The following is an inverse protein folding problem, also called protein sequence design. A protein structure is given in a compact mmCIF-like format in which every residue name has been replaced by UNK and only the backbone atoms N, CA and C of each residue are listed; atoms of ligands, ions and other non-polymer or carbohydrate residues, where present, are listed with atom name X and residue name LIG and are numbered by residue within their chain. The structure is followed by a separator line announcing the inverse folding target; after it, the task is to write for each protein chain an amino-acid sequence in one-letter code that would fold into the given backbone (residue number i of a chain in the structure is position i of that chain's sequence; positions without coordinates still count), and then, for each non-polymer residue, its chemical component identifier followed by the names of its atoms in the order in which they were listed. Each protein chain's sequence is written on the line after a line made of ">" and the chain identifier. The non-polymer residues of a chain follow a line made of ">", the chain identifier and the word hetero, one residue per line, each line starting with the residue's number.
data_IF_541666782680
#
_entry.id   IF_541666782680
#
_cell.length_a   1.000
_cell.length_b   1.000
_cell.length_c   1.000
_cell.angle_alpha   90.00
_cell.angle_beta   90.00
_cell.angle_gamma   90.00
#
_symmetry.space_group_name_H-M   'P 1'
#
loop_
_entity.id
_entity.type
_entity.pdbx_description
1 polymer ?
#
# COMPACT_ATOMS: atom_id res chain seq x y z
N UNK A 1 -7.90 13.91 15.34
CA UNK A 1 -9.05 14.81 14.52
C UNK A 1 -9.83 13.74 13.67
N UNK A 2 -11.37 13.95 14.05
CA UNK A 2 -12.43 13.99 13.41
C UNK A 2 -12.35 13.80 12.12
N UNK A 3 -12.56 13.16 11.38
CA UNK A 3 -12.74 13.35 9.95
C UNK A 3 -13.93 13.47 9.78
N UNK A 4 -14.63 14.10 9.82
CA UNK A 4 -15.69 14.85 9.67
C UNK A 4 -16.50 15.12 8.70
N UNK A 5 -17.29 15.60 8.99
CA UNK A 5 -18.04 15.80 8.75
C UNK A 5 -18.20 16.79 7.57
N UNK A 6 -17.75 17.04 6.80
CA UNK A 6 -17.78 18.42 5.93
C UNK A 6 -17.74 17.29 4.92
N UNK A 7 -18.84 18.20 3.50
CA UNK A 7 -18.94 17.53 2.42
C UNK A 7 -17.13 17.66 1.37
N UNK A 8 -16.75 18.47 1.90
CA UNK A 8 -15.09 18.66 1.21
C UNK A 8 -14.24 17.40 1.53
N UNK A 9 -13.81 16.98 0.79
CA UNK A 9 -12.71 16.10 0.98
C UNK A 9 -11.46 16.42 0.81
N UNK A 10 -11.13 17.56 0.57
CA UNK A 10 -9.96 18.15 0.82
C UNK A 10 -9.46 18.85 1.94
N UNK A 11 -10.50 19.03 2.58
CA UNK A 11 -10.30 19.53 4.63
C UNK A 11 -10.09 18.01 4.99
N UNK A 12 -10.58 16.87 4.60
CA UNK A 12 -10.12 16.19 5.62
C UNK A 12 -9.02 15.47 4.90
N UNK A 13 -8.71 15.65 3.57
CA UNK A 13 -6.93 15.42 3.40
C UNK A 13 -6.01 16.43 4.37
N UNK A 14 -6.51 17.53 4.23
CA UNK A 14 -5.61 18.91 5.30
C UNK A 14 -5.51 18.38 6.10
N UNK A 15 -6.60 17.83 7.38
CA UNK A 15 -6.92 17.81 8.28
C UNK A 15 -6.10 16.78 8.98
N UNK A 16 -6.07 15.54 7.84
CA UNK A 16 -5.61 14.16 8.52
C UNK A 16 -4.23 13.46 7.24
N UNK A 17 -3.19 13.86 7.05
CA UNK A 17 -2.46 12.97 6.76
C UNK A 17 -2.00 11.70 6.23
N UNK A 18 -2.54 10.71 7.30
CA UNK A 18 -2.76 9.44 7.16
C UNK A 18 -3.69 9.44 6.11
N UNK A 19 -4.56 9.54 6.23
CA UNK A 19 -5.84 9.42 5.37
C UNK A 19 -5.59 10.00 3.44
N UNK A 20 -4.25 10.57 3.31
CA UNK A 20 -3.63 10.75 2.30
C UNK A 20 -2.98 10.05 1.15
N UNK A 21 -3.93 9.85 -0.06
CA UNK A 21 -3.13 8.58 -0.64
C UNK A 21 -2.81 9.41 -1.95
N UNK A 22 -2.01 8.92 -2.68
CA UNK A 22 -0.97 9.25 -3.85
C UNK A 22 -1.31 7.98 -4.78
N UNK A 23 -1.93 9.09 -6.50
CA UNK A 23 -2.57 8.29 -6.99
C UNK A 23 -1.07 7.74 -8.10
N UNK A 24 -0.69 7.00 -9.04
CA UNK A 24 0.48 6.30 -9.77
C UNK A 24 1.62 6.61 -8.84
N UNK A 25 1.13 5.98 -7.57
CA UNK A 25 2.99 5.69 -7.10
C UNK A 25 3.45 4.67 -7.34
N UNK A 26 4.78 4.96 -8.28
CA UNK A 26 5.52 3.43 -8.79
C UNK A 26 5.95 2.69 -7.57
N UNK A 27 6.30 2.72 -6.61
CA UNK A 27 6.27 1.63 -5.93
C UNK A 27 5.21 0.33 -5.50
N UNK A 28 3.99 1.10 -4.92
CA UNK A 28 2.35 0.62 -4.70
C UNK A 28 2.42 -0.01 -6.15
N UNK A 29 2.47 0.65 -7.42
CA UNK A 29 1.92 -0.37 -8.54
C UNK A 29 2.73 -1.04 -9.03
N UNK A 30 3.91 -1.41 -8.45
CA UNK A 30 4.82 -2.34 -9.01
C UNK A 30 4.37 -3.49 -7.42
N UNK A 31 4.40 -2.87 -6.30
CA UNK A 31 4.31 -4.12 -5.33
C UNK A 31 2.42 -4.92 -5.70
N UNK A 32 1.85 -4.11 -6.75
CA UNK A 32 0.81 -4.65 -6.97
C UNK A 32 0.70 -5.40 -7.77
N UNK A 33 1.69 -5.15 -8.97
CA UNK A 33 1.65 -5.79 -9.71
C UNK A 33 2.43 -7.36 -9.32
N UNK A 34 3.70 -7.59 -8.27
CA UNK A 34 4.17 -8.59 -7.87
C UNK A 34 2.97 -9.16 -6.95
N UNK A 35 2.15 -9.08 -6.44
CA UNK A 35 0.96 -9.84 -5.18
C UNK A 35 0.31 -10.24 -6.34
N UNK A 36 -0.44 -9.28 -6.99
CA UNK A 36 -2.17 -9.70 -7.20
C UNK A 36 -2.17 -9.58 -9.23
N UNK A 37 -0.94 -8.89 -10.01
CA UNK A 37 -0.79 -8.44 -11.20
C UNK A 37 -2.21 -7.67 -11.42
N UNK A 38 -2.71 -6.97 -10.66
CA UNK A 38 -3.56 -5.83 -10.27
C UNK A 38 -4.77 -6.81 -10.65
N UNK A 39 -5.38 -8.23 -9.72
CA UNK A 39 -6.30 -8.66 -10.11
C UNK A 39 -7.07 -8.82 -8.23
N UNK A 40 -8.01 -8.33 -8.20
CA UNK A 40 -8.88 -7.75 -6.77
C UNK A 40 -9.52 -9.08 -6.20
N UNK A 41 -9.49 -10.02 -6.80
CA UNK A 41 -9.92 -11.69 -6.61
C UNK A 41 -8.96 -12.40 -6.31
N UNK A 42 -7.74 -12.23 -6.54
CA UNK A 42 -6.81 -13.20 -5.87
C UNK A 42 -6.52 -13.26 -4.81
N UNK A 43 -6.55 -14.78 -3.94
CA UNK A 43 -6.33 -15.01 -2.68
C UNK A 43 -5.35 -15.84 -2.34
N UNK A 44 -3.92 -15.74 -2.07
CA UNK A 44 -3.07 -16.91 -1.98
C UNK A 44 -2.71 -17.25 -0.65
N UNK A 45 -1.27 -17.56 0.05
CA UNK A 45 -1.12 -18.22 0.94
C UNK A 45 -2.35 -18.87 2.10
N UNK A 46 -2.51 -19.95 1.09
CA UNK A 46 -3.85 -20.90 1.92
C UNK A 46 -5.05 -19.97 2.51
N UNK A 47 -5.30 -18.79 1.69
CA UNK A 47 -6.30 -18.22 2.10
C UNK A 47 -6.28 -16.83 3.31
N UNK A 48 -5.44 -17.26 3.20
CA UNK A 48 -4.98 -15.81 4.16
C UNK A 48 -4.49 -14.31 3.08
N UNK A 49 -4.41 -14.15 2.23
CA UNK A 49 -3.86 -13.43 1.56
C UNK A 49 -4.22 -12.75 0.54
N UNK A 50 -5.11 -11.75 0.42
CA UNK A 50 -6.29 -11.59 0.10
C UNK A 50 -6.42 -9.93 -1.05
N UNK A 51 -6.40 -9.85 -2.13
CA UNK A 51 -6.32 -8.75 -3.28
C UNK A 51 -5.35 -8.29 -3.78
N UNK A 52 -5.75 -7.08 -4.28
CA UNK A 52 -4.45 -6.36 -4.73
C UNK A 52 -2.91 -6.55 -4.22
N UNK A 53 -3.17 -6.48 -2.66
CA UNK A 53 -1.57 -6.06 -2.18
C UNK A 53 -1.44 -7.53 -1.17
N UNK A 54 -2.40 -8.66 -1.60
CA UNK A 54 -2.21 -9.80 -0.52
C UNK A 54 -2.15 -9.84 1.06
N UNK A 55 -3.54 -9.20 1.14
CA UNK A 55 -3.30 -8.11 2.82
C UNK A 55 -3.63 -9.38 3.34
N UNK A 56 -3.31 -9.62 4.94
CA UNK A 56 -3.61 -11.00 5.73
C UNK A 56 -4.34 -10.08 6.40
N UNK A 57 -4.74 -10.50 7.59
CA UNK A 57 -6.39 -9.68 8.67
C UNK A 57 -5.10 -9.24 9.45
N UNK A 58 -4.45 -9.29 9.57
CA UNK A 58 -3.61 -8.58 10.82
C UNK A 58 -3.30 -7.10 10.15
N UNK A 59 -2.70 -7.29 8.98
CA UNK A 59 -2.77 -5.73 8.21
C UNK A 59 -4.01 -5.14 8.36
N UNK A 60 -5.03 -5.50 8.46
CA UNK A 60 -6.35 -4.69 8.60
C UNK A 60 -6.54 -4.31 9.97
N UNK A 61 -6.04 -5.36 11.14
CA UNK A 61 -5.95 -4.88 12.06
C UNK A 61 -4.97 -3.88 13.18
N UNK A 62 -4.15 -3.67 12.04
CA UNK A 62 -2.97 -2.81 12.65
C UNK A 62 -3.28 -1.12 11.78
N UNK A 63 -4.54 -1.22 11.11
CA UNK A 63 -4.79 -0.14 10.23
C UNK A 63 -5.85 0.61 11.42
N UNK A 64 -6.29 -0.47 12.03
CA UNK A 64 -7.66 0.12 12.15
C UNK A 64 -6.73 0.68 13.61
N UNK A 65 -5.76 0.00 14.34
CA UNK A 65 -5.23 0.58 15.39
C UNK A 65 -4.94 1.93 15.24
N UNK A 66 -4.04 1.95 14.35
CA UNK A 66 -3.53 2.85 14.06
C UNK A 66 -4.89 4.32 13.77
N UNK A 67 -5.60 4.19 13.14
CA UNK A 67 -6.90 4.60 12.95
C UNK A 67 -7.31 5.27 14.17
N UNK A 68 -7.60 4.31 15.32
CA UNK A 68 -8.25 4.39 17.05
C UNK A 68 -6.92 5.09 17.72
N UNK A 69 -5.91 5.00 17.06
CA UNK A 69 -4.45 5.85 18.40
C UNK A 69 -4.90 7.06 17.79
N UNK A 70 -5.05 7.15 16.30
CA UNK A 70 -4.97 8.99 16.30
C UNK A 70 -6.57 9.85 15.98
N UNK A 71 -7.66 9.46 16.86
CA UNK A 71 -8.71 9.54 17.12
C UNK A 71 -10.09 9.55 15.68
N UNK A 72 -9.79 9.23 14.80
CA UNK A 72 -10.14 8.84 13.47
C UNK A 72 -11.10 7.79 13.38
N UNK A 73 -12.52 8.26 13.34
CA UNK A 73 -13.45 7.61 13.36
C UNK A 73 -14.05 6.68 12.24
N UNK A 74 -12.88 5.99 11.70
CA UNK A 74 -13.18 5.04 10.38
C UNK A 74 -12.62 3.37 10.89
N UNK A 75 -13.06 2.63 10.59
CA UNK A 75 -13.05 0.58 10.84
C UNK A 75 -12.81 0.59 9.82
N UNK A 76 -12.31 -0.12 9.26
CA UNK A 76 -12.26 -1.27 7.94
C UNK A 76 -12.49 -2.54 8.58
N UNK A 77 -12.92 -3.79 7.35
CA UNK A 77 -13.84 -5.06 7.68
C UNK A 77 -12.18 -6.06 6.90
N UNK A 78 -12.57 -6.94 7.51
CA UNK A 78 -11.67 -7.82 6.57
C UNK A 78 -11.96 -8.00 4.86
N UNK A 79 -12.79 -8.34 4.26
CA UNK A 79 -13.97 -8.05 3.32
C UNK A 79 -13.52 -6.49 2.65
N UNK A 80 -13.10 -5.74 3.16
CA UNK A 80 -12.50 -4.38 2.45
C UNK A 80 -11.37 -4.78 1.74
N UNK A 81 -10.54 -5.78 1.88
CA UNK A 81 -9.27 -6.95 1.07
C UNK A 81 -9.48 -6.76 -0.30
N UNK A 82 -10.74 -7.38 -0.29
CA UNK A 82 -11.66 -7.06 -1.64
C UNK A 82 -11.73 -6.28 -2.72
N UNK A 83 -11.50 -4.90 -1.92
CA UNK A 83 -12.03 -3.70 -2.86
C UNK A 83 -10.94 -2.80 -2.80
N UNK A 84 -10.19 -2.96 -4.46
CA UNK A 84 -9.53 -2.07 -4.31
C UNK A 84 -8.97 -0.97 -3.93
N UNK A 85 -10.29 0.20 -3.92
CA UNK A 85 -9.93 1.11 -3.55
C UNK A 85 -10.01 1.46 -1.91
N UNK A 86 -10.78 0.35 -0.80
CA UNK A 86 -10.33 0.05 0.11
C UNK A 86 -8.93 -0.27 0.83
N UNK A 87 -8.43 -1.14 -0.51
CA UNK A 87 -6.88 -1.31 -0.10
C UNK A 87 -5.85 -0.37 -0.10
N UNK A 88 -5.98 0.13 -1.31
CA UNK A 88 -4.93 1.19 -1.22
C UNK A 88 -5.15 2.22 -0.17
N UNK A 89 -6.43 2.59 0.57
CA UNK A 89 -6.92 3.32 1.36
C UNK A 89 -5.75 2.92 2.96
N UNK A 90 -5.64 1.82 3.19
CA UNK A 90 -5.21 1.45 4.09
C UNK A 90 -3.82 0.90 3.80
N UNK A 91 -3.61 0.56 3.02
CA UNK A 91 -1.36 0.96 2.26
C UNK A 91 -1.28 2.18 2.76
N UNK A 92 -1.77 3.34 2.61
CA UNK A 92 -1.55 4.65 2.62
C UNK A 92 -1.42 5.24 4.20
N UNK A 93 -2.31 4.90 4.78
CA UNK A 93 -2.82 4.81 6.39
C UNK A 93 -1.59 4.19 7.17
N UNK A 94 -1.07 3.37 6.46
CA UNK A 94 -0.16 2.25 6.95
C UNK A 94 1.16 2.73 7.28
N UNK A 95 1.52 2.96 5.90
CA UNK A 95 2.58 3.79 4.87
C UNK A 95 2.58 5.25 5.67
N UNK A 96 1.76 6.22 5.72
CA UNK A 96 1.96 7.23 6.06
C UNK A 96 1.99 7.13 7.62
N UNK A 97 1.40 6.56 8.46
CA UNK A 97 2.14 6.29 9.78
C UNK A 97 3.22 5.62 10.19
N UNK A 98 3.71 4.63 9.81
CA UNK A 98 4.85 3.93 10.14
C UNK A 98 6.36 4.21 9.11
N UNK A 99 6.16 5.10 8.08
CA UNK A 99 7.41 4.61 6.86
C UNK A 99 7.50 5.82 6.16
N UNK A 100 7.13 7.02 6.29
CA UNK A 100 6.72 8.05 6.24
C UNK A 100 8.35 8.60 5.73
N UNK A 101 9.20 8.45 5.91
CA UNK A 101 10.53 8.57 5.68
C UNK A 101 11.65 7.35 5.36
N UNK A 102 10.80 6.24 5.25
CA UNK A 102 11.46 5.00 4.63
C UNK A 102 11.86 4.61 3.33
N UNK A 103 12.54 4.22 2.88
CA UNK A 103 13.21 3.91 1.71
C UNK A 103 12.40 2.50 0.82
N UNK A 104 11.60 3.13 0.06
CA UNK A 104 11.29 1.99 -1.12
C UNK A 104 11.62 0.61 -0.76
N UNK A 105 12.88 -0.36 -0.09
CA UNK A 105 13.05 -1.22 -0.24
C UNK A 105 12.25 -1.64 1.38
N UNK A 106 12.87 -0.59 2.52
CA UNK A 106 12.03 -1.06 3.81
C UNK A 106 10.43 -1.09 4.04
N UNK A 107 10.18 0.00 3.05
CA UNK A 107 8.37 -0.20 2.72
C UNK A 107 8.00 -1.62 2.18
N UNK A 108 8.25 -2.04 1.26
CA UNK A 108 7.77 -3.29 0.30
C UNK A 108 8.26 -4.73 0.96
N UNK A 109 9.38 -4.58 1.82
CA UNK A 109 9.88 -5.63 2.73
C UNK A 109 9.14 -6.02 3.84
N UNK A 110 8.94 -4.50 4.51
CA UNK A 110 7.70 -4.60 5.91
C UNK A 110 6.71 -4.74 5.78
N UNK A 111 6.12 -4.16 4.05
CA UNK A 111 4.46 -4.63 4.00
C UNK A 111 4.52 -6.20 3.86
N UNK A 112 5.39 -7.22 3.18
CA UNK A 112 5.69 -8.59 2.64
C UNK A 112 6.60 -9.40 4.01
N UNK A 113 6.86 -8.96 5.21
CA UNK A 113 7.59 -9.60 6.17
C UNK A 113 6.97 -9.17 7.61
N UNK A 114 6.56 -8.41 7.52
CA UNK A 114 6.19 -7.53 9.01
C UNK A 114 7.28 -6.51 9.00
N UNK A 115 7.08 -6.28 10.76
CA UNK A 115 7.79 -5.58 11.16
C UNK A 115 9.42 -5.46 10.77
N UNK A 116 9.85 -6.71 11.53
CA UNK A 116 11.14 -7.25 10.94
C UNK A 116 11.26 -7.72 9.60
N UNK A 117 10.60 -7.70 8.41
CA UNK A 117 10.75 -8.07 7.28
C UNK A 117 11.89 -7.09 6.66
N UNK A 118 12.67 -6.30 6.55
CA UNK A 118 13.43 -6.20 5.90
C UNK A 118 14.77 -6.73 6.31
N UNK A 119 14.91 -7.18 7.57
CA UNK A 119 15.93 -8.56 7.89
C UNK A 119 16.15 -9.80 7.31
N UNK A 120 14.76 -9.98 6.79
CA UNK A 120 14.76 -11.42 6.40
C UNK A 120 15.03 -11.77 5.11
N UNK A 121 15.79 -12.80 4.12
CA UNK A 121 15.92 -13.12 3.77
C UNK A 121 14.59 -13.40 2.68
N UNK A 122 13.65 -14.62 2.96
CA UNK A 122 12.58 -14.19 2.14
C UNK A 122 12.08 -12.86 0.88
N UNK A 123 11.89 -11.96 2.33
CA UNK A 123 11.89 -10.25 1.61
C UNK A 123 12.95 -9.91 0.96
N UNK A 124 13.74 -10.32 0.71
CA UNK A 124 14.73 -9.98 -0.22
C UNK A 124 14.21 -10.20 -1.63
N UNK A 125 13.84 -11.40 -1.48
CA UNK A 125 14.03 -11.97 -3.13
C UNK A 125 12.07 -10.95 -3.39
N UNK A 126 11.11 -11.07 -2.56
CA UNK A 126 10.25 -10.44 -2.85
C UNK A 126 10.51 -8.96 -3.39
N UNK A 127 11.59 -8.25 -2.85
CA UNK A 127 12.11 -6.77 -3.41
C UNK A 127 12.55 -6.63 -4.75
N UNK A 128 13.69 -8.23 -5.17
CA UNK A 128 14.20 -7.90 -6.47
C UNK A 128 13.04 -8.25 -7.34
N UNK A 129 12.13 -8.60 -7.22
CA UNK A 129 10.60 -8.80 -7.57
C UNK A 129 10.29 -7.55 -7.66
N UNK A 130 9.95 -6.48 -6.66
CA UNK A 130 9.46 -5.37 -7.04
C UNK A 130 10.61 -4.33 -7.66
N UNK A 131 11.75 -4.69 -7.64
CA UNK A 131 12.68 -3.40 -8.31
C UNK A 131 12.66 -3.80 -9.69
N UNK A 132 12.06 -5.13 -9.97
CA UNK A 132 12.55 -5.30 -11.33
C UNK A 132 11.32 -4.73 -11.83
N UNK A 133 9.97 -4.85 -11.62
CA UNK A 133 8.69 -3.73 -12.31
C UNK A 133 8.90 -2.44 -12.33
N UNK A 134 9.81 -1.81 -11.04
CA UNK A 134 9.53 -1.00 -11.61
C UNK A 134 10.67 -0.12 -12.50
N UNK A 135 11.64 -1.03 -13.02
CA UNK A 135 12.55 -0.62 -14.01
C UNK A 135 11.58 -0.94 -15.21
N UNK A 136 10.78 -1.87 -15.41
CA UNK A 136 10.13 -2.38 -16.51
C UNK A 136 8.97 -0.69 -17.01
N UNK A 137 8.12 -0.29 -15.50
CA UNK A 137 7.45 0.39 -15.84
C UNK A 137 8.23 1.76 -16.44
N UNK A 138 9.23 2.21 -15.85
CA UNK A 138 9.88 3.14 -15.68
C UNK A 138 10.31 3.06 -17.66
N UNK A 139 10.88 2.16 -18.26
CA UNK A 139 11.09 1.25 -19.55
C UNK A 139 9.68 2.10 -20.74
N UNK A 140 8.62 1.38 -20.29
CA UNK A 140 7.24 1.94 -20.74
C UNK A 140 6.97 3.39 -20.81
N UNK A 141 7.26 4.20 -19.78
CA UNK A 141 7.29 5.37 -19.76
C UNK A 141 7.66 5.83 -20.75
N UNK A 142 9.14 5.83 -20.67
CA UNK A 142 9.79 6.19 -21.77
C UNK A 142 9.63 5.93 -23.00
N UNK A 143 9.13 5.27 -23.88
CA UNK A 143 8.33 4.59 -24.58
C UNK A 143 7.76 5.08 -25.16
N UNK A 144 6.59 5.28 -24.40
CA UNK A 144 5.29 6.04 -24.71
C UNK A 144 5.78 7.50 -24.94
N UNK A 145 6.33 8.32 -24.15
CA UNK A 145 6.59 9.82 -24.50
C UNK A 145 7.73 10.05 -25.69
N UNK A 146 8.45 8.96 -25.71
CA UNK A 146 9.70 9.41 -26.81
C UNK A 146 10.85 10.43 -26.33
N UNK A 147 10.45 10.25 -24.83
CA UNK A 147 11.38 11.45 -24.53
C UNK A 147 12.33 10.59 -23.32
N UNK A 148 13.12 10.20 -23.04
CA UNK A 148 14.30 9.54 -22.10
C UNK A 148 13.77 10.71 -20.77
N UNK A 149 13.13 9.77 -20.16
CA UNK A 149 12.87 10.38 -18.39
C UNK A 149 13.93 9.89 -17.78
N UNK A 150 14.92 10.53 -16.74
CA UNK A 150 15.33 9.85 -15.86
C UNK A 150 15.32 10.09 -14.81
#
# INVERSE_FOLDING_TARGET
>A
VKAIQTPDSTIVEYINPLLITHIDDPLMNSMIQVESRGKDSIIGDNGKAVGILQMHKIAVESVNEILKKNDIDLEYSYDDRYSREKTIEMYWIWRNSKHSNHSDEVIARSWNGGPKGPNKSATLHYWNKVVKEVKIHHQKLVLVDGVEVL
#
